data_IF_389036408992
#
_entry.id   IF_389036408992
#
_cell.length_a   1.000
_cell.length_b   1.000
_cell.length_c   1.000
_cell.angle_alpha   90.00
_cell.angle_beta   90.00
_cell.angle_gamma   90.00
#
_symmetry.space_group_name_H-M   'P 1'
#
loop_
_entity.id
_entity.type
_entity.pdbx_description
1 polymer ?
#
# COMPACT_ATOMS: atom_id res chain seq x y z
N UNK A 1 -18.19 -32.49 -16.90
CA UNK A 1 -17.86 -31.96 -17.79
C UNK A 1 -17.89 -30.19 -16.96
N UNK A 2 -17.84 -30.30 -16.00
CA UNK A 2 -17.93 -29.07 -14.98
C UNK A 2 -17.10 -27.83 -15.77
N UNK A 3 -18.06 -27.06 -16.33
CA UNK A 3 -17.51 -25.55 -16.45
C UNK A 3 -17.18 -24.83 -15.14
N UNK A 4 -15.85 -24.81 -14.85
CA UNK A 4 -15.14 -23.82 -14.10
C UNK A 4 -15.77 -22.12 -14.03
N UNK A 5 -16.12 -21.97 -13.22
CA UNK A 5 -17.21 -20.44 -13.46
C UNK A 5 -15.72 -19.51 -12.76
N UNK A 6 -15.53 -18.55 -14.18
CA UNK A 6 -14.40 -17.36 -14.35
C UNK A 6 -14.90 -16.14 -13.34
N UNK A 7 -14.49 -16.47 -11.85
CA UNK A 7 -14.58 -15.56 -10.56
C UNK A 7 -14.18 -14.21 -11.45
N UNK A 8 -14.99 -13.67 -11.67
CA UNK A 8 -14.77 -12.23 -12.44
C UNK A 8 -13.95 -11.79 -11.36
N UNK A 9 -12.39 -11.42 -11.31
CA UNK A 9 -11.48 -10.87 -10.39
C UNK A 9 -11.90 -9.53 -10.53
N UNK A 10 -12.16 -8.64 -8.75
CA UNK A 10 -12.04 -7.22 -8.92
C UNK A 10 -10.82 -6.37 -9.47
N UNK A 11 -10.85 -5.38 -9.63
CA UNK A 11 -9.51 -4.72 -10.67
C UNK A 11 -8.63 -3.97 -9.22
N UNK A 12 -7.86 -4.14 -9.25
CA UNK A 12 -6.79 -3.67 -8.04
C UNK A 12 -4.83 -3.37 -8.55
N UNK A 13 -5.09 -1.74 -8.46
CA UNK A 13 -3.51 -1.57 -8.75
C UNK A 13 -2.62 -1.74 -7.38
N UNK A 14 -1.92 -1.99 -7.01
CA UNK A 14 -0.50 -1.97 -6.06
C UNK A 14 0.85 -1.43 -6.51
N UNK A 15 0.83 -0.54 -5.48
CA UNK A 15 2.55 -0.11 -5.63
C UNK A 15 3.28 -0.62 -4.68
N UNK A 16 4.59 -1.20 -4.79
CA UNK A 16 5.66 -1.21 -3.62
C UNK A 16 6.40 -0.11 -4.05
N UNK A 17 6.67 -0.09 -2.89
CA UNK A 17 7.86 0.58 -2.40
C UNK A 17 8.79 0.27 -2.17
N UNK A 18 10.09 -0.54 -2.73
CA UNK A 18 11.56 -1.05 -2.40
C UNK A 18 11.79 0.01 -1.35
N UNK A 19 11.86 0.31 -0.39
CA UNK A 19 13.06 1.07 0.35
C UNK A 19 14.14 0.36 0.81
N UNK A 20 14.93 -0.40 -0.05
CA UNK A 20 16.04 -1.06 0.07
C UNK A 20 17.00 -0.03 1.19
N UNK A 21 17.57 0.02 1.98
CA UNK A 21 18.44 0.72 2.37
C UNK A 21 19.45 -0.96 2.41
N UNK A 22 20.52 -1.01 1.34
CA UNK A 22 21.54 -2.13 1.96
C UNK A 22 22.80 -2.00 2.38
N UNK A 23 22.86 -2.23 3.85
CA UNK A 23 23.98 -2.14 4.31
C UNK A 23 24.45 -3.60 4.08
N UNK A 24 25.27 -3.33 3.18
CA UNK A 24 26.64 -4.41 2.84
C UNK A 24 27.50 -4.75 4.01
N UNK A 25 27.30 -5.62 4.62
CA UNK A 25 28.21 -6.14 5.38
C UNK A 25 29.14 -6.92 4.76
N UNK A 26 30.57 -6.65 4.39
CA UNK A 26 31.15 -6.73 3.78
C UNK A 26 32.31 -7.64 4.66
N UNK A 27 31.80 -9.39 5.04
CA UNK A 27 32.62 -9.88 6.00
C UNK A 27 33.77 -10.33 4.96
N UNK A 28 34.98 -9.50 5.93
CA UNK A 28 36.59 -10.03 5.69
C UNK A 28 36.53 -11.07 6.86
N UNK A 29 36.99 -12.06 6.59
CA UNK A 29 37.45 -13.38 7.35
C UNK A 29 38.75 -12.95 7.68
N UNK A 30 39.13 -12.08 9.00
CA UNK A 30 40.46 -12.05 10.03
C UNK A 30 40.49 -12.82 10.84
N UNK A 31 40.98 -13.80 11.11
CA UNK A 31 40.83 -14.91 12.20
C UNK A 31 42.06 -14.02 12.99
N UNK A 32 42.21 -13.27 13.77
CA UNK A 32 42.86 -12.38 15.04
C UNK A 32 42.32 -13.33 16.45
N UNK A 33 42.98 -14.18 17.15
CA UNK A 33 42.89 -14.68 18.63
C UNK A 33 42.99 -13.38 19.61
N UNK A 34 42.24 -12.11 19.62
CA UNK A 34 42.67 -11.10 20.78
C UNK A 34 41.10 -11.37 20.82
N UNK A 35 40.62 -11.92 22.04
CA UNK A 35 39.31 -11.70 23.01
C UNK A 35 39.29 -9.95 23.63
N UNK A 36 39.10 -8.60 22.53
CA UNK A 36 39.38 -7.96 23.76
C UNK A 36 37.83 -7.88 23.57
N UNK A 37 37.21 -7.85 24.90
CA UNK A 37 36.25 -7.04 25.83
C UNK A 37 36.50 -5.40 26.02
N UNK A 38 36.07 -4.97 24.74
CA UNK A 38 35.36 -3.73 24.42
C UNK A 38 33.80 -3.32 25.14
N UNK A 39 34.11 -3.01 26.20
CA UNK A 39 32.34 -2.67 26.95
C UNK A 39 32.31 -1.20 26.28
N UNK A 40 31.54 -0.74 24.93
CA UNK A 40 31.25 0.56 24.60
C UNK A 40 30.13 1.18 25.62
N UNK A 41 30.44 1.76 26.68
CA UNK A 41 29.51 2.50 27.79
C UNK A 41 28.95 3.45 26.39
N UNK A 42 27.28 3.55 26.85
CA UNK A 42 26.81 4.51 26.32
C UNK A 42 25.91 3.70 24.38
N UNK A 43 26.42 2.43 24.14
CA UNK A 43 25.56 1.76 23.01
C UNK A 43 23.88 2.11 23.39
N UNK A 44 23.71 1.70 24.90
CA UNK A 44 22.14 1.69 24.38
C UNK A 44 21.23 2.86 24.78
N UNK A 45 22.15 3.96 25.35
CA UNK A 45 21.42 5.66 24.92
C UNK A 45 21.54 6.15 23.40
N UNK A 46 22.40 5.50 22.67
CA UNK A 46 22.37 5.41 21.14
C UNK A 46 21.22 5.15 20.13
N UNK A 47 21.23 3.60 21.04
CA UNK A 47 19.93 2.60 20.81
C UNK A 47 18.86 2.81 20.41
N UNK A 48 18.58 3.60 21.91
CA UNK A 48 17.31 4.33 22.37
C UNK A 48 17.06 5.39 21.05
N UNK A 49 18.01 6.54 20.77
CA UNK A 49 17.88 7.65 20.69
C UNK A 49 17.47 7.38 18.72
N UNK A 50 17.78 6.25 18.28
CA UNK A 50 18.09 5.56 16.72
C UNK A 50 16.48 5.26 16.75
N UNK A 51 16.21 4.46 18.20
CA UNK A 51 14.45 3.80 17.46
C UNK A 51 13.40 4.94 17.72
N UNK A 52 13.74 6.18 18.28
CA UNK A 52 12.83 7.14 18.82
C UNK A 52 13.16 7.97 17.22
N UNK A 53 13.89 8.47 16.85
CA UNK A 53 14.43 8.91 15.45
C UNK A 53 13.75 8.36 14.53
N UNK A 54 14.39 6.44 14.39
CA UNK A 54 12.83 6.13 13.52
C UNK A 54 11.57 5.88 13.60
N UNK A 55 11.17 5.95 14.61
CA UNK A 55 9.31 5.95 14.92
C UNK A 55 8.89 7.12 14.60
N UNK A 56 9.92 8.52 15.00
CA UNK A 56 9.13 9.99 14.21
C UNK A 56 9.20 9.98 12.63
N UNK A 57 10.07 8.96 11.97
CA UNK A 57 10.28 8.73 10.72
C UNK A 57 8.84 8.02 9.74
N UNK A 58 9.12 7.09 10.79
CA UNK A 58 8.21 6.37 10.30
C UNK A 58 6.21 6.78 10.53
N UNK A 59 6.67 7.10 11.53
CA UNK A 59 4.81 7.71 11.94
C UNK A 59 4.44 9.17 10.62
N UNK A 60 5.36 9.81 10.32
CA UNK A 60 5.34 11.00 9.55
C UNK A 60 5.31 10.05 7.94
N UNK A 61 5.92 8.98 7.66
CA UNK A 61 5.94 8.20 6.30
C UNK A 61 4.45 7.71 6.59
N UNK A 62 3.71 7.31 7.27
CA UNK A 62 2.43 6.52 7.61
C UNK A 62 1.62 7.55 7.19
N UNK A 63 1.45 8.72 7.55
CA UNK A 63 0.81 10.04 7.62
C UNK A 63 0.69 10.51 6.08
N UNK A 64 1.60 10.30 5.51
CA UNK A 64 2.29 11.40 4.19
C UNK A 64 1.35 9.95 2.94
N UNK A 65 1.48 8.62 3.37
CA UNK A 65 0.99 7.62 2.58
C UNK A 65 -0.27 7.38 2.84
N UNK A 66 -0.99 7.53 4.28
CA UNK A 66 -2.67 7.76 4.21
C UNK A 66 -3.27 9.01 3.54
N UNK A 67 -2.16 9.79 3.30
CA UNK A 67 -3.05 11.31 2.81
C UNK A 67 -2.80 10.92 0.91
N UNK A 68 -1.90 10.39 0.25
CA UNK A 68 -1.58 9.77 -0.50
C UNK A 68 -2.85 8.69 -1.09
N UNK A 69 -3.21 8.19 -0.14
CA UNK A 69 -4.53 6.98 -0.54
C UNK A 69 -5.48 7.45 -0.79
N UNK A 70 -5.56 8.91 0.19
CA UNK A 70 -6.99 9.50 -0.22
C UNK A 70 -7.26 10.54 -1.35
N UNK A 71 -6.16 10.54 -1.33
CA UNK A 71 -5.90 11.46 -2.85
C UNK A 71 -5.73 10.68 -3.73
N UNK A 72 -5.70 9.32 -4.02
CA UNK A 72 -5.97 8.26 -4.79
C UNK A 72 -6.94 7.77 -5.04
N UNK A 73 -8.07 8.06 -4.28
CA UNK A 73 -9.13 7.59 -4.22
C UNK A 73 -9.99 8.83 -4.96
N UNK A 74 -9.91 10.12 -4.42
CA UNK A 74 -10.23 11.09 -4.77
C UNK A 74 -9.90 11.42 -6.71
N UNK A 75 -8.59 11.26 -6.84
CA UNK A 75 -8.05 10.70 -8.54
C UNK A 75 -9.39 10.15 -8.83
N UNK A 76 -9.43 8.68 -8.72
CA UNK A 76 -9.77 7.84 -9.41
C UNK A 76 -11.60 8.04 -9.69
N UNK A 77 -12.21 9.16 -8.25
CA UNK A 77 -13.41 8.86 -8.50
C UNK A 77 -13.39 10.72 -9.53
N UNK A 78 -12.35 11.08 -9.71
CA UNK A 78 -12.62 12.61 -10.80
C UNK A 78 -12.91 12.20 -11.98
N UNK A 79 -11.36 11.53 -12.46
CA UNK A 79 -11.10 10.78 -13.53
C UNK A 79 -11.46 9.68 -14.06
N UNK A 80 -12.77 8.93 -14.05
CA UNK A 80 -13.55 8.14 -14.06
C UNK A 80 -13.65 8.39 -16.01
N UNK A 81 -13.70 7.12 -16.38
CA UNK A 81 -14.33 7.14 -17.90
C UNK A 81 -15.41 6.58 -18.29
N UNK A 82 -16.28 5.94 -16.59
CA UNK A 82 -17.76 5.68 -17.35
C UNK A 82 -18.62 6.38 -16.78
N UNK A 83 -19.94 6.31 -17.11
CA UNK A 83 -21.08 6.75 -16.84
C UNK A 83 -21.78 5.98 -15.27
N UNK A 84 -21.74 6.48 -14.32
CA UNK A 84 -22.36 6.06 -13.06
C UNK A 84 -24.12 6.06 -13.09
N UNK A 85 -24.23 4.56 -12.81
CA UNK A 85 -26.12 4.50 -12.90
C UNK A 85 -26.25 4.55 -11.49
N UNK A 86 -25.66 3.67 -10.66
CA UNK A 86 -25.83 3.55 -9.00
C UNK A 86 -24.63 3.85 -8.70
N UNK A 87 -23.50 4.58 -8.73
CA UNK A 87 -22.55 5.19 -7.80
C UNK A 87 -21.78 3.96 -7.53
N UNK A 88 -22.38 2.64 -7.17
CA UNK A 88 -21.61 1.60 -6.69
C UNK A 88 -20.15 1.26 -7.00
N UNK A 89 -19.65 1.74 -8.33
CA UNK A 89 -18.32 0.62 -8.65
C UNK A 89 -17.32 2.53 -8.28
N UNK A 90 -18.00 3.42 -8.25
CA UNK A 90 -17.38 5.00 -8.13
C UNK A 90 -17.36 4.79 -6.57
N UNK A 91 -18.07 4.74 -5.14
CA UNK A 91 -17.94 4.81 -4.31
C UNK A 91 -17.46 3.18 -3.58
N UNK A 92 -17.39 2.26 -4.31
CA UNK A 92 -16.33 0.69 -3.78
C UNK A 92 -15.13 1.25 -3.93
N UNK A 93 -14.36 2.31 -4.35
CA UNK A 93 -13.04 2.49 -4.59
C UNK A 93 -12.58 3.04 -3.22
N UNK A 94 -11.65 1.49 -2.79
CA UNK A 94 -11.20 1.91 -1.58
C UNK A 94 -9.37 1.46 -1.45
N UNK A 95 -8.95 2.12 -0.23
CA UNK A 95 -7.26 1.86 -0.03
C UNK A 95 -6.71 1.13 1.14
N UNK A 96 -5.91 0.89 1.70
CA UNK A 96 -4.91 0.15 2.49
C UNK A 96 -3.46 0.57 2.44
N UNK A 97 -3.32 0.75 3.37
CA UNK A 97 -1.77 1.10 3.89
C UNK A 97 -0.86 -0.03 4.70
N UNK A 98 0.08 -0.51 4.81
CA UNK A 98 0.87 -1.37 4.81
C UNK A 98 1.95 -1.24 5.63
N UNK A 99 2.41 -1.72 6.85
CA UNK A 99 3.86 -1.23 6.94
C UNK A 99 4.37 -3.00 7.51
N UNK A 100 5.60 -3.10 7.16
CA UNK A 100 5.70 -4.64 7.49
C UNK A 100 4.91 -5.84 7.45
N UNK A 101 4.33 -5.82 6.79
CA UNK A 101 3.13 -6.71 6.50
C UNK A 101 1.89 -6.47 7.16
N UNK A 102 1.90 -5.68 8.41
CA UNK A 102 0.75 -5.04 9.15
C UNK A 102 0.06 -4.03 8.80
N UNK A 103 -1.55 -4.00 8.33
CA UNK A 103 -2.42 -3.18 8.13
C UNK A 103 -1.91 -1.29 9.29
N UNK A 104 -1.29 -0.36 8.57
CA UNK A 104 -1.26 0.51 9.49
C UNK A 104 -2.59 1.52 9.25
N UNK A 105 -3.16 1.61 7.71
CA UNK A 105 -4.72 2.21 7.44
C UNK A 105 -5.92 1.84 6.40
N UNK A 106 -6.67 2.11 6.70
CA UNK A 106 -7.26 1.40 5.87
C UNK A 106 -8.97 2.56 5.51
N UNK A 107 -9.02 3.01 4.18
CA UNK A 107 -10.38 3.34 4.07
C UNK A 107 -11.22 2.35 3.02
N UNK A 108 -12.13 2.07 3.78
CA UNK A 108 -13.08 1.12 2.95
C UNK A 108 -14.57 1.85 2.06
N UNK A 109 -14.61 1.52 0.79
CA UNK A 109 -15.35 2.52 0.26
C UNK A 109 -16.86 1.89 0.41
N UNK A 110 -18.14 2.91 0.38
CA UNK A 110 -19.43 2.20 0.71
C UNK A 110 -20.76 2.68 -0.37
N UNK A 111 -21.07 1.30 -0.80
CA UNK A 111 -21.42 1.47 -1.64
C UNK A 111 -23.25 1.78 -1.76
N UNK A 112 -23.77 2.49 -2.38
CA UNK A 112 -25.05 3.31 -2.47
C UNK A 112 -26.18 2.49 -2.27
N UNK A 113 -26.14 1.36 -3.26
CA UNK A 113 -27.27 0.52 -3.54
C UNK A 113 -26.51 -1.18 -3.55
N UNK A 114 -26.27 -2.04 -2.01
CA UNK A 114 -25.61 -2.51 -1.78
C UNK A 114 -26.54 -3.75 -1.90
N UNK A 115 -28.11 -3.71 -2.07
CA UNK A 115 -29.12 -4.61 -2.51
C UNK A 115 -28.83 -5.21 -4.28
N UNK A 116 -28.72 -4.62 -5.24
CA UNK A 116 -27.90 -4.22 -6.13
C UNK A 116 -26.75 -5.38 -6.78
N UNK A 117 -26.09 -5.40 -5.62
CA UNK A 117 -24.85 -5.69 -5.74
C UNK A 117 -24.76 -7.72 -5.09
N UNK A 118 -24.06 -8.82 -5.97
CA UNK A 118 -23.77 -10.13 -4.81
C UNK A 118 -22.97 -9.99 -4.19
N UNK A 119 -23.03 -9.88 -2.67
CA UNK A 119 -22.32 -9.76 -2.00
C UNK A 119 -22.20 -8.48 -1.51
N UNK A 120 -23.45 -7.67 -1.88
CA UNK A 120 -23.70 -6.21 -1.19
C UNK A 120 -22.09 -5.41 -0.49
N UNK A 121 -22.36 -5.19 0.35
CA UNK A 121 -21.41 -3.93 1.52
C UNK A 121 -20.49 -4.92 1.83
N UNK A 122 -20.67 -6.10 2.23
CA UNK A 122 -19.29 -6.84 2.78
C UNK A 122 -18.53 -7.62 1.42
N UNK A 123 -19.08 -7.43 0.08
CA UNK A 123 -18.25 -7.53 -0.71
C UNK A 123 -17.13 -6.60 -0.66
N UNK A 124 -17.10 -5.43 -0.84
CA UNK A 124 -16.24 -4.43 -0.28
C UNK A 124 -15.29 -4.17 0.89
N UNK A 125 -16.48 -4.54 1.61
CA UNK A 125 -15.77 -4.45 3.56
C UNK A 125 -14.56 -5.46 3.68
N UNK A 126 -14.84 -6.97 2.91
CA UNK A 126 -13.27 -7.87 2.95
C UNK A 126 -12.65 -7.78 1.68
N UNK A 127 -12.80 -7.04 0.51
CA UNK A 127 -11.92 -6.93 -0.60
C UNK A 127 -10.22 -7.03 -0.59
N UNK A 128 -10.27 -5.72 0.89
CA UNK A 128 -8.88 -4.90 0.72
C UNK A 128 -8.08 -6.63 1.46
N UNK A 129 -9.01 -7.53 2.51
CA UNK A 129 -8.34 -8.41 3.51
C UNK A 129 -8.31 -8.84 2.86
N UNK A 130 -9.06 -9.88 1.13
CA UNK A 130 -8.71 -11.10 0.82
C UNK A 130 -7.42 -11.04 -0.15
N UNK A 131 -7.58 -9.25 -0.63
CA UNK A 131 -5.58 -9.15 -1.76
C UNK A 131 -5.15 -8.84 -0.81
N UNK A 132 -5.37 -8.33 0.34
CA UNK A 132 -3.88 -8.52 1.18
C UNK A 132 -3.20 -9.77 1.70
N UNK A 133 -4.21 -10.63 1.97
CA UNK A 133 -3.92 -11.97 2.37
C UNK A 133 -3.49 -12.91 1.43
N UNK A 134 -3.05 -12.44 -0.16
CA UNK A 134 -2.82 -13.02 -1.44
C UNK A 134 -1.03 -12.64 -1.11
N UNK A 135 -0.43 -13.96 -1.37
CA UNK A 135 0.74 -13.95 -1.36
C UNK A 135 1.69 -12.79 -2.31
N UNK A 136 2.56 -12.57 -1.52
CA UNK A 136 3.16 -11.89 -2.64
C UNK A 136 2.56 -10.04 -2.88
N UNK A 137 1.39 -9.80 -2.62
CA UNK A 137 0.88 -8.79 -2.60
C UNK A 137 1.10 -7.45 -1.36
N UNK A 138 1.29 -7.70 -0.29
CA UNK A 138 1.95 -6.91 0.76
C UNK A 138 3.42 -7.81 1.01
N UNK A 139 4.35 -6.71 0.95
CA UNK A 139 5.60 -6.82 1.54
C UNK A 139 5.66 -6.64 2.85
N UNK A 140 6.95 -8.47 3.21
CA UNK A 140 7.03 -8.71 4.28
C UNK A 140 8.15 -7.14 5.15
N UNK A 141 8.45 -6.34 4.19
CA UNK A 141 9.42 -5.49 4.74
C UNK A 141 9.25 -3.95 4.17
N UNK A 142 8.96 -2.95 4.61
CA UNK A 142 8.48 -1.90 3.54
C UNK A 142 7.33 -1.69 4.43
N UNK A 143 6.78 -0.36 3.26
CA UNK A 143 5.26 -0.35 3.23
C UNK A 143 4.91 -0.37 1.57
N UNK A 144 3.59 -0.96 1.66
CA UNK A 144 2.76 -1.00 0.70
C UNK A 144 1.59 -0.03 0.63
N UNK A 145 0.91 0.18 -0.21
CA UNK A 145 -0.02 0.74 -0.28
C UNK A 145 -1.13 0.31 -1.60
N UNK A 146 -2.17 -0.20 -1.40
CA UNK A 146 -3.21 -1.06 -2.05
C UNK A 146 -4.10 -0.40 -2.21
N UNK A 147 -4.50 0.11 -3.52
CA UNK A 147 -6.04 0.59 -3.85
C UNK A 147 -6.98 -0.92 -5.00
N UNK A 148 -7.96 -0.84 -4.26
CA UNK A 148 -8.77 -1.80 -5.32
C UNK A 148 -10.56 -0.79 -5.39
N UNK A 149 -11.15 -1.69 -6.66
CA UNK A 149 -11.98 -1.06 -7.23
C UNK A 149 -13.04 -2.53 -6.35
N UNK A 150 -13.77 -2.49 -5.27
CA UNK A 150 -14.77 -3.51 -4.86
C UNK A 150 -15.39 -4.13 -5.80
N UNK A 151 -16.07 -3.68 -7.13
CA UNK A 151 -16.86 -4.49 -7.79
C UNK A 151 -16.69 -5.33 -8.42
N UNK A 152 -17.16 -6.54 -8.21
CA UNK A 152 -17.03 -7.80 -9.26
C UNK A 152 -16.70 -7.39 -10.69
N UNK A 153 -17.59 -6.42 -11.14
CA UNK A 153 -17.58 -6.19 -12.67
C UNK A 153 -16.34 -4.90 -13.15
N UNK A 154 -15.72 -4.78 -12.05
CA UNK A 154 -14.66 -3.11 -11.87
C UNK A 154 -13.62 -3.54 -13.20
N UNK A 155 -13.46 -4.64 -13.61
CA UNK A 155 -12.13 -5.21 -14.50
C UNK A 155 -12.93 -5.49 -15.71
N UNK A 156 -14.06 -5.94 -15.50
CA UNK A 156 -14.64 -5.99 -17.15
C UNK A 156 -14.81 -4.13 -17.87
N UNK A 157 -15.01 -3.51 -16.98
CA UNK A 157 -14.76 -2.14 -17.30
C UNK A 157 -14.04 -1.36 -17.57
N UNK A 158 -12.76 -1.38 -16.87
CA UNK A 158 -11.39 -1.14 -17.00
C UNK A 158 -10.70 -1.53 -19.01
N UNK A 159 -11.40 -3.40 -18.98
CA UNK A 159 -11.12 -4.13 -19.91
C UNK A 159 -11.38 -3.44 -21.43
N UNK A 160 -12.86 -2.59 -21.05
CA UNK A 160 -13.41 -1.77 -22.43
C UNK A 160 -12.51 -0.84 -22.57
N UNK A 161 -11.23 0.23 -21.84
CA UNK A 161 -10.96 0.96 -22.08
C UNK A 161 -11.98 1.96 -21.30
N UNK A 162 -12.26 2.34 -20.06
CA UNK A 162 -12.52 3.24 -19.33
C UNK A 162 -11.98 3.07 -18.21
N UNK A 163 -11.74 4.25 -18.04
CA UNK A 163 -10.54 4.08 -16.53
C UNK A 163 -11.29 4.18 -15.24
N UNK A 164 -11.22 2.97 -14.63
CA UNK A 164 -11.42 3.16 -13.03
C UNK A 164 -9.88 3.31 -12.11
N UNK A 165 -9.12 2.54 -12.44
CA UNK A 165 -7.87 2.74 -11.56
C UNK A 165 -6.48 2.53 -12.26
N UNK A 166 -6.21 2.67 -13.79
CA UNK A 166 -5.53 3.04 -14.70
C UNK A 166 -4.72 4.13 -14.37
N UNK A 167 -5.72 5.28 -14.39
CA UNK A 167 -4.56 6.65 -14.45
C UNK A 167 -4.05 6.28 -12.65
N UNK A 168 -5.03 5.94 -11.65
CA UNK A 168 -4.46 6.29 -10.50
C UNK A 168 -3.40 5.57 -9.99
N UNK A 169 -2.50 4.18 -11.00
CA UNK A 169 -1.83 3.75 -11.34
C UNK A 169 -0.72 4.75 -10.89
N UNK A 170 -0.66 5.47 -12.44
CA UNK A 170 0.32 6.35 -12.33
C UNK A 170 0.47 7.56 -11.64
N UNK A 171 -1.00 7.77 -11.28
CA UNK A 171 -0.59 8.99 -9.66
C UNK A 171 -0.30 8.76 -8.96
N UNK A 172 -0.43 7.41 -8.13
CA UNK A 172 0.56 6.79 -6.81
C UNK A 172 1.90 6.21 -7.00
N UNK A 173 2.69 5.85 -8.33
CA UNK A 173 3.87 6.12 -8.32
C UNK A 173 4.63 7.29 -8.13
N UNK A 174 4.10 8.62 -9.16
CA UNK A 174 4.80 9.92 -8.84
C UNK A 174 4.45 10.42 -7.45
N UNK A 175 3.26 10.20 -7.27
CA UNK A 175 2.84 10.44 -5.20
C UNK A 175 4.64 10.32 -4.30
N UNK A 176 4.52 8.49 -4.71
CA UNK A 176 5.43 7.79 -3.83
C UNK A 176 6.55 8.01 -4.34
N UNK A 177 7.54 8.69 -5.51
CA UNK A 177 8.53 9.29 -5.66
C UNK A 177 8.34 10.66 -5.07
N UNK A 178 7.41 11.50 -4.89
CA UNK A 178 7.37 12.90 -4.41
C UNK A 178 7.82 12.84 -2.83
N UNK A 179 7.05 11.72 -2.10
CA UNK A 179 7.29 11.38 -0.45
C UNK A 179 8.41 11.20 -0.63
N UNK A 180 9.39 10.14 -1.15
CA UNK A 180 10.82 10.03 -1.11
C UNK A 180 11.39 10.82 -1.28
N UNK A 181 11.52 11.43 -2.51
CA UNK A 181 12.10 12.68 -2.30
C UNK A 181 12.14 13.74 -0.73
N UNK A 182 10.76 14.07 -0.74
CA UNK A 182 10.44 14.78 0.46
C UNK A 182 11.29 14.47 1.82
N UNK A 183 10.98 13.12 1.74
CA UNK A 183 11.70 12.45 3.09
C UNK A 183 13.43 12.75 2.57
N UNK A 184 13.64 12.16 1.98
CA UNK A 184 15.52 12.54 1.83
C UNK A 184 15.59 14.15 2.33
N UNK A 185 15.23 14.93 1.74
CA UNK A 185 15.64 16.46 2.51
C UNK A 185 15.11 16.88 3.79
N UNK A 186 14.18 15.65 4.24
CA UNK A 186 13.83 16.09 5.90
C UNK A 186 15.39 15.39 6.45
N UNK A 187 15.82 14.53 6.08
CA UNK A 187 17.00 13.81 6.71
C UNK A 187 17.92 14.41 7.08
N UNK A 188 18.39 14.91 5.45
CA UNK A 188 19.23 15.56 5.61
C UNK A 188 19.64 17.39 6.21
N UNK A 189 18.39 17.28 6.61
CA UNK A 189 18.26 18.55 8.13
C UNK A 189 18.67 18.70 9.10
#
# INVERSE_FOLDING_TARGET
>A
MERAGLRSCPLFVYAQVPFFFKITNSHANFVCMAKVNIQIKGVEALKKRLMEKKQAVDNVLNMMLAELGEKAVTFSKDNKGYKDRTANLKNSISFAVFCDGKLVNKVVGSIPEPDKVKGGQSQVDNILEEYASKDGVVAPKGYTIIVVAGMSYAKHVEDKGYNVLYLTRHFLNDGIKAIAKELLEMIQK
#
